data_IF_061488977297
#
_entry.id   IF_061488977297
#
_cell.length_a   1.000
_cell.length_b   1.000
_cell.length_c   1.000
_cell.angle_alpha   90.00
_cell.angle_beta   90.00
_cell.angle_gamma   90.00
#
_symmetry.space_group_name_H-M   'P 1'
#
loop_
_entity.id
_entity.type
_entity.pdbx_description
1 polymer ?
#
# COMPACT_ATOMS: atom_id res chain seq x y z
N UNK A 1 24.25 -4.08 -1.47
CA UNK A 1 25.08 -3.43 -2.77
C UNK A 1 24.39 -3.63 -3.88
N UNK A 2 23.71 -4.65 -4.36
CA UNK A 2 23.63 -4.98 -5.67
C UNK A 2 22.31 -4.12 -5.93
N UNK A 3 21.44 -3.98 -5.55
CA UNK A 3 19.99 -3.85 -4.74
C UNK A 3 20.23 -2.72 -5.31
N UNK A 4 20.73 -1.47 -4.27
CA UNK A 4 20.97 -0.18 -4.57
C UNK A 4 21.44 0.59 -5.97
N UNK A 5 22.69 -0.10 -6.27
CA UNK A 5 23.29 -0.31 -7.70
C UNK A 5 22.28 0.16 -8.43
N UNK A 6 21.41 -0.92 -9.12
CA UNK A 6 20.54 -1.22 -9.96
C UNK A 6 19.50 -0.72 -10.07
N UNK A 7 18.51 -0.52 -8.66
CA UNK A 7 16.96 0.33 -8.55
C UNK A 7 17.43 2.01 -8.37
N UNK A 8 18.28 2.42 -7.50
CA UNK A 8 18.11 3.49 -7.00
C UNK A 8 18.62 4.49 -7.99
N UNK A 9 17.80 5.56 -8.26
CA UNK A 9 17.69 6.89 -8.98
C UNK A 9 18.12 7.89 -8.09
N UNK A 10 19.36 8.58 -8.13
CA UNK A 10 19.77 9.39 -7.22
C UNK A 10 19.44 10.96 -7.45
N UNK A 11 19.01 11.08 -8.80
CA UNK A 11 18.18 12.64 -9.70
C UNK A 11 16.93 12.78 -9.03
N UNK A 12 16.00 11.59 -9.11
CA UNK A 12 14.48 11.36 -9.15
C UNK A 12 14.63 11.34 -7.23
N UNK A 13 15.38 10.35 -6.87
CA UNK A 13 15.12 10.21 -5.08
C UNK A 13 14.32 8.81 -4.48
N UNK A 14 13.97 8.26 -6.04
CA UNK A 14 13.27 6.77 -5.48
C UNK A 14 14.20 5.75 -6.43
N UNK A 15 13.04 4.50 -6.38
CA UNK A 15 13.64 3.42 -6.88
C UNK A 15 12.98 2.95 -8.18
N UNK A 16 13.69 2.72 -9.39
CA UNK A 16 13.09 2.26 -10.66
C UNK A 16 12.22 0.50 -10.22
N UNK A 17 10.87 1.03 -10.95
CA UNK A 17 10.09 0.24 -10.64
C UNK A 17 10.50 -1.80 -11.19
N UNK A 18 10.78 -1.90 -12.54
CA UNK A 18 11.00 -3.23 -13.04
C UNK A 18 12.59 -3.05 -13.57
N UNK A 19 13.63 -3.78 -13.52
CA UNK A 19 14.61 -4.32 -14.47
C UNK A 19 13.90 -5.65 -14.89
N UNK A 20 14.44 -5.93 -16.19
CA UNK A 20 14.45 -6.97 -17.50
C UNK A 20 15.32 -6.79 -17.88
N UNK A 21 16.64 -7.26 -17.90
CA UNK A 21 17.71 -6.96 -18.91
C UNK A 21 17.95 -5.79 -19.12
N UNK A 22 17.73 -5.22 -20.43
CA UNK A 22 18.41 -3.89 -20.38
C UNK A 22 17.36 -2.86 -20.67
N UNK A 23 15.73 -3.41 -20.21
CA UNK A 23 14.52 -2.55 -20.62
C UNK A 23 14.48 -2.19 -18.57
N UNK A 24 14.54 -0.85 -18.45
CA UNK A 24 13.88 0.02 -16.85
C UNK A 24 13.03 0.30 -16.77
N UNK A 25 11.69 0.11 -16.23
CA UNK A 25 10.55 0.75 -15.68
C UNK A 25 10.75 2.12 -14.77
N UNK A 26 10.43 3.42 -15.08
CA UNK A 26 10.99 3.95 -14.50
C UNK A 26 9.82 4.94 -13.34
N UNK A 27 8.73 4.14 -14.30
CA UNK A 27 7.23 5.31 -13.71
C UNK A 27 7.33 5.26 -12.10
N UNK A 28 6.56 6.18 -11.90
CA UNK A 28 6.66 6.38 -9.92
C UNK A 28 5.85 5.64 -9.73
N UNK A 29 5.48 4.39 -8.66
CA UNK A 29 4.56 3.54 -8.70
C UNK A 29 4.12 3.08 -7.14
N UNK A 30 3.15 2.94 -6.81
CA UNK A 30 3.47 2.47 -5.27
C UNK A 30 3.66 1.48 -4.53
N UNK A 31 4.37 0.49 -5.87
CA UNK A 31 5.58 -0.51 -5.22
C UNK A 31 6.70 -0.46 -4.26
N UNK A 32 7.31 0.72 -4.44
CA UNK A 32 8.21 1.42 -3.48
C UNK A 32 7.68 1.39 -1.75
N UNK A 33 6.65 1.16 -1.20
CA UNK A 33 6.02 1.34 -0.33
C UNK A 33 7.09 -0.19 0.54
N UNK A 34 6.71 -1.38 -0.56
CA UNK A 34 6.69 -2.55 0.22
C UNK A 34 8.11 -2.79 0.39
N UNK A 35 9.14 -2.23 -0.39
CA UNK A 35 10.58 -2.16 0.25
C UNK A 35 11.32 -1.56 1.37
N UNK A 36 10.22 -0.57 1.68
CA UNK A 36 10.15 0.11 3.02
C UNK A 36 9.62 -0.37 4.03
N UNK A 37 8.54 -1.21 3.92
CA UNK A 37 7.73 -2.17 4.94
C UNK A 37 8.34 -3.13 5.39
N UNK A 38 9.30 -3.71 4.59
CA UNK A 38 10.20 -4.74 5.25
C UNK A 38 10.74 -4.98 6.67
N UNK A 39 10.70 -6.13 7.04
CA UNK A 39 11.43 -6.20 8.72
C UNK A 39 13.04 -5.69 8.73
N UNK A 40 13.38 -5.92 7.58
CA UNK A 40 15.25 -5.32 7.48
C UNK A 40 15.08 -4.16 6.58
N UNK A 41 16.12 -3.40 6.76
CA UNK A 41 16.36 -2.32 5.57
C UNK A 41 17.29 -2.50 4.33
N UNK A 42 16.83 -2.33 3.32
CA UNK A 42 17.21 -2.42 2.19
C UNK A 42 17.56 -1.26 1.95
N UNK A 43 17.30 0.14 1.93
CA UNK A 43 17.62 0.97 1.83
C UNK A 43 18.04 2.24 3.20
N UNK A 44 18.97 3.23 2.94
CA UNK A 44 19.22 4.50 4.01
C UNK A 44 18.00 4.86 4.76
N UNK A 45 18.16 5.64 5.81
CA UNK A 45 16.93 6.17 6.43
C UNK A 45 16.78 7.44 5.69
N UNK A 46 17.74 7.89 5.07
CA UNK A 46 17.69 9.31 4.54
C UNK A 46 16.66 8.84 3.05
N UNK A 47 17.18 7.87 2.56
CA UNK A 47 16.62 7.78 0.95
C UNK A 47 14.85 7.19 1.06
N UNK A 48 14.85 6.49 2.34
CA UNK A 48 13.42 5.89 2.74
C UNK A 48 12.58 7.19 3.15
N UNK A 49 13.12 8.11 3.65
CA UNK A 49 12.51 9.27 4.19
C UNK A 49 12.08 9.80 2.72
N UNK A 50 13.23 10.13 1.54
CA UNK A 50 13.04 10.70 0.59
C UNK A 50 11.81 10.44 -0.17
N UNK A 51 12.27 8.43 -0.30
CA UNK A 51 11.09 8.04 -0.97
C UNK A 51 9.82 8.36 -0.71
N UNK A 52 9.54 8.08 1.09
CA UNK A 52 8.29 8.16 1.33
C UNK A 52 7.51 9.86 1.15
N UNK A 53 8.06 10.88 0.95
CA UNK A 53 7.90 12.26 1.03
C UNK A 53 7.11 12.25 -0.57
N UNK A 54 7.87 12.02 -1.39
CA UNK A 54 7.63 11.56 -2.75
C UNK A 54 5.92 10.62 -2.80
N UNK A 55 6.30 9.58 -2.13
CA UNK A 55 4.98 8.30 -2.24
C UNK A 55 3.75 9.61 -1.99
N UNK A 56 4.34 10.34 -0.37
CA UNK A 56 2.71 11.10 0.13
C UNK A 56 2.23 11.96 -0.94
N UNK A 57 3.52 12.99 -1.74
CA UNK A 57 2.89 13.76 -2.38
C UNK A 57 2.15 13.63 -3.68
N UNK A 58 2.74 12.49 -4.52
CA UNK A 58 1.92 11.99 -5.77
C UNK A 58 1.05 10.77 -5.71
N UNK A 59 1.62 9.94 -4.72
CA UNK A 59 0.16 8.39 -4.61
C UNK A 59 -0.62 8.12 -3.41
N UNK A 60 -0.14 8.96 -2.48
CA UNK A 60 -1.09 9.23 -0.74
C UNK A 60 -2.28 9.22 -1.38
N UNK A 61 -3.68 8.40 -1.19
CA UNK A 61 -5.17 8.93 -0.91
C UNK A 61 -5.73 8.74 0.07
N UNK A 62 -6.26 9.25 0.65
CA UNK A 62 -7.13 8.93 1.93
C UNK A 62 -7.89 7.65 1.86
N UNK A 63 -8.01 6.99 0.78
CA UNK A 63 -8.54 5.72 0.36
C UNK A 63 -7.69 4.81 0.36
N UNK A 64 -6.85 5.14 -0.56
CA UNK A 64 -5.60 3.85 -0.42
C UNK A 64 -4.02 4.60 -1.12
N UNK A 65 -3.38 3.72 -2.09
CA UNK A 65 -2.35 4.52 -2.83
C UNK A 65 -2.71 4.21 -4.31
N UNK A 66 -2.70 5.12 -5.13
CA UNK A 66 -2.26 5.13 -6.79
C UNK A 66 -1.21 4.30 -7.09
N UNK A 67 -1.58 3.55 -7.78
CA UNK A 67 -0.79 2.71 -8.62
C UNK A 67 0.01 3.06 -9.57
N UNK A 68 0.20 4.64 -10.13
CA UNK A 68 0.68 5.25 -11.13
C UNK A 68 0.49 6.80 -10.19
N UNK A 69 1.42 7.68 -10.34
CA UNK A 69 1.13 8.92 -10.35
C UNK A 69 0.63 9.71 -11.28
N UNK A 70 0.05 10.84 -11.11
CA UNK A 70 -1.17 11.70 -11.97
C UNK A 70 -0.27 12.59 -12.88
N UNK A 71 1.04 12.78 -13.33
CA UNK A 71 1.83 13.03 -14.68
C UNK A 71 2.32 12.32 -15.12
N UNK A 72 2.01 10.93 -15.11
CA UNK A 72 2.48 10.17 -15.69
C UNK A 72 1.49 10.15 -16.80
N UNK A 73 1.99 9.87 -18.36
CA UNK A 73 1.40 10.21 -19.93
C UNK A 73 0.79 8.46 -19.64
N UNK A 74 0.52 7.75 -19.14
CA UNK A 74 -0.13 6.64 -18.92
C UNK A 74 -1.03 6.36 -18.12
N UNK A 75 -1.18 7.58 -16.65
CA UNK A 75 -2.06 7.54 -16.04
C UNK A 75 -3.60 7.65 -16.55
N UNK A 76 -4.33 6.80 -15.74
CA UNK A 76 -5.85 6.70 -16.30
C UNK A 76 -6.73 6.97 -15.19
N UNK A 77 -7.46 8.29 -14.80
CA UNK A 77 -8.11 9.06 -14.06
C UNK A 77 -9.39 7.71 -13.00
N UNK A 78 -9.86 7.25 -14.19
CA UNK A 78 -11.01 6.96 -14.05
C UNK A 78 -10.99 5.08 -14.26
N UNK A 79 -11.92 3.94 -13.31
CA UNK A 79 -11.85 2.32 -13.83
C UNK A 79 -13.17 2.48 -14.59
N UNK A 80 -13.58 1.98 -15.77
CA UNK A 80 -14.98 1.82 -16.10
C UNK A 80 -14.54 1.51 -17.59
N UNK A 81 -16.21 1.30 -18.17
CA UNK A 81 -16.30 0.72 -19.55
C UNK A 81 -16.07 -0.60 -20.11
N UNK A 82 -15.80 -0.83 -20.96
CA UNK A 82 -15.40 -2.46 -20.90
C UNK A 82 -14.49 -3.18 -21.13
N UNK A 83 -14.31 -4.49 -21.00
CA UNK A 83 -13.29 -4.84 -19.84
C UNK A 83 -11.68 -4.58 -20.51
N UNK A 84 -11.68 -4.31 -21.69
CA UNK A 84 -10.47 -3.90 -22.73
C UNK A 84 -10.03 -2.18 -21.53
N UNK A 85 -11.13 -1.55 -21.59
CA UNK A 85 -10.88 -0.43 -21.05
C UNK A 85 -10.04 -0.44 -19.37
N UNK A 86 -11.18 -1.31 -18.65
CA UNK A 86 -10.69 -1.61 -17.22
C UNK A 86 -9.56 -1.86 -16.96
N UNK A 87 -9.14 -3.03 -18.03
CA UNK A 87 -7.63 -3.48 -17.53
C UNK A 87 -7.07 -2.61 -17.85
N UNK A 88 -6.72 -1.89 -19.08
CA UNK A 88 -5.44 -0.44 -18.88
C UNK A 88 -5.80 0.28 -17.52
N UNK A 89 -7.07 0.73 -17.49
CA UNK A 89 -6.88 1.60 -15.76
C UNK A 89 -6.39 0.76 -14.56
N UNK A 90 -6.77 -0.55 -14.64
CA UNK A 90 -6.34 -1.19 -13.13
C UNK A 90 -5.15 -1.21 -12.65
N UNK A 91 -3.94 -0.72 -13.54
CA UNK A 91 -3.00 -0.66 -12.82
C UNK A 91 -1.96 0.54 -13.24
N UNK A 92 -2.62 1.99 -13.51
CA UNK A 92 -2.29 2.60 -14.17
C UNK A 92 -2.87 4.28 -14.11
N UNK A 93 -3.18 3.93 -12.19
CA UNK A 93 -3.35 4.71 -11.55
C UNK A 93 -4.62 4.47 -10.62
N UNK A 94 -5.57 3.61 -10.93
CA UNK A 94 -6.42 2.87 -9.75
C UNK A 94 -5.74 3.34 -8.67
N UNK A 95 -6.89 3.46 -7.71
CA UNK A 95 -6.36 3.78 -6.17
C UNK A 95 -6.70 2.22 -5.60
N UNK A 96 -5.65 1.52 -4.91
CA UNK A 96 -5.50 0.55 -4.23
C UNK A 96 -5.91 0.18 -2.57
N UNK A 97 -6.38 -0.11 -1.85
CA UNK A 97 -6.32 -0.11 -0.44
C UNK A 97 -5.23 -1.10 0.04
N UNK A 98 -5.22 -1.69 -0.28
CA UNK A 98 -3.75 -3.15 0.28
C UNK A 98 -2.86 -2.53 0.71
N UNK A 99 -1.99 -1.74 -0.36
CA UNK A 99 -0.68 -1.02 -0.20
C UNK A 99 -0.76 -0.05 0.76
N UNK A 100 -1.95 0.38 0.99
CA UNK A 100 -1.97 1.43 2.55
C UNK A 100 -1.15 1.09 3.78
N UNK A 101 -1.38 -0.24 4.35
CA UNK A 101 -1.02 -1.29 5.38
C UNK A 101 0.71 -1.05 5.14
N UNK A 102 1.29 -1.14 3.87
CA UNK A 102 3.23 -1.09 3.84
C UNK A 102 3.48 -0.08 3.81
N UNK A 103 2.39 1.30 2.94
CA UNK A 103 2.82 2.49 3.50
C UNK A 103 3.12 2.96 4.80
N UNK A 104 1.62 2.50 5.66
CA UNK A 104 1.80 3.12 7.07
C UNK A 104 3.04 2.68 7.84
N UNK A 105 3.19 1.02 7.44
CA UNK A 105 4.54 0.12 8.24
C UNK A 105 5.53 1.22 7.69
N UNK A 106 5.61 1.60 6.59
CA UNK A 106 7.00 1.88 6.00
C UNK A 106 7.18 4.05 6.84
N UNK A 107 5.92 4.41 7.10
CA UNK A 107 5.99 5.25 7.71
C UNK A 107 6.45 4.99 9.06
N UNK A 108 6.06 4.58 9.69
CA UNK A 108 6.47 3.91 11.15
C UNK A 108 8.01 3.46 11.53
N UNK A 109 8.42 2.72 10.47
CA UNK A 109 9.91 2.60 10.44
C UNK A 109 10.77 3.66 10.11
N UNK A 110 10.87 4.79 8.94
CA UNK A 110 11.02 5.75 8.65
C UNK A 110 11.13 7.37 9.57
N UNK A 111 10.03 7.02 9.96
CA UNK A 111 9.47 8.19 11.02
C UNK A 111 9.09 8.15 12.59
N UNK A 112 9.83 7.44 12.91
CA UNK A 112 9.72 6.54 14.29
C UNK A 112 9.24 7.83 15.78
N UNK A 113 9.08 9.08 15.06
CA UNK A 113 8.85 9.91 16.05
C UNK A 113 7.36 10.82 16.01
N UNK A 114 7.08 11.28 14.56
CA UNK A 114 5.78 12.00 14.06
C UNK A 114 4.85 10.32 13.29
N UNK A 115 5.42 9.57 13.05
CA UNK A 115 5.00 8.15 11.99
C UNK A 115 3.48 7.36 13.13
N UNK A 116 3.58 7.58 13.91
CA UNK A 116 2.09 7.18 14.58
C UNK A 116 1.20 7.71 14.86
N UNK A 117 1.64 9.64 14.57
CA UNK A 117 0.04 10.47 14.95
C UNK A 117 -0.49 10.61 13.47
N UNK A 118 0.83 10.28 12.43
CA UNK A 118 0.30 10.52 10.67
C UNK A 118 -0.53 9.24 10.72
N UNK A 119 0.17 8.11 10.96
CA UNK A 119 -0.70 7.17 10.35
C UNK A 119 -2.10 6.90 11.86
N UNK A 120 -2.20 7.17 12.20
CA UNK A 120 -3.47 7.36 13.68
C UNK A 120 -4.82 8.47 12.74
N UNK A 121 -4.13 9.77 11.87
CA UNK A 121 -4.90 10.41 11.18
C UNK A 121 -5.23 10.30 9.80
N UNK A 122 -4.24 9.22 9.94
CA UNK A 122 -4.38 8.53 8.30
C UNK A 122 -5.62 7.38 8.75
N UNK A 123 -5.75 6.07 9.30
CA UNK A 123 -6.60 5.42 9.54
C UNK A 123 -7.79 6.18 9.65
N UNK A 124 -7.79 7.31 10.70
CA UNK A 124 -9.84 8.03 10.69
C UNK A 124 -10.26 8.46 9.51
N UNK A 125 -9.29 8.75 8.51
CA UNK A 125 -9.45 9.39 7.64
C UNK A 125 -9.84 7.99 6.25
N UNK A 126 -9.44 7.21 6.55
CA UNK A 126 -9.91 5.70 5.37
C UNK A 126 -11.33 5.33 6.73
N UNK A 127 -11.37 5.64 7.55
CA UNK A 127 -12.97 4.78 8.33
C UNK A 127 -13.95 5.84 7.53
N UNK A 128 -13.90 7.06 7.04
CA UNK A 128 -15.01 7.86 5.94
C UNK A 128 -15.42 6.58 5.26
N UNK A 129 -14.58 6.36 4.94
CA UNK A 129 -14.22 5.21 3.07
C UNK A 129 -15.18 3.83 3.47
N UNK A 130 -15.41 3.42 4.84
CA UNK A 130 -16.36 2.56 5.05
C UNK A 130 -17.48 2.75 5.30
N UNK A 131 -18.11 3.64 4.74
CA UNK A 131 -19.62 4.54 4.70
C UNK A 131 -19.99 4.47 3.27
N UNK A 132 -19.15 4.40 2.19
CA UNK A 132 -19.36 4.54 1.36
C UNK A 132 -19.17 3.25 0.17
N UNK A 133 -20.08 2.73 -0.42
CA UNK A 133 -20.02 1.59 -1.63
C UNK A 133 -20.42 0.13 -0.15
N UNK A 134 -19.33 -0.40 0.55
CA UNK A 134 -20.35 -1.79 1.33
C UNK A 134 -19.93 -0.98 2.69
N UNK A 135 -20.80 -0.90 3.21
CA UNK A 135 -21.04 -0.26 4.54
C UNK A 135 -19.98 -1.27 5.49
N UNK A 136 -19.27 -0.88 6.17
CA UNK A 136 -18.29 -1.26 7.13
C UNK A 136 -17.11 -2.29 6.20
N UNK A 137 -16.65 -2.02 5.10
CA UNK A 137 -15.47 -2.61 4.44
C UNK A 137 -15.27 -1.69 3.88
N UNK A 138 -13.92 -2.21 3.34
CA UNK A 138 -12.88 -1.50 2.61
C UNK A 138 -13.02 -2.14 0.95
N UNK A 139 -13.57 -1.34 0.15
CA UNK A 139 -13.34 -1.80 -1.54
C UNK A 139 -11.98 -2.28 -1.88
N UNK A 140 -11.89 -3.01 -3.09
CA UNK A 140 -10.36 -3.47 -3.71
C UNK A 140 -9.79 -2.30 -3.88
N UNK A 141 -10.86 -1.22 -4.86
CA UNK A 141 -10.25 -0.23 -5.91
C UNK A 141 -10.86 0.82 -5.53
N UNK A 142 -10.34 2.10 -5.82
CA UNK A 142 -11.25 3.51 -5.90
C UNK A 142 -10.70 3.97 -7.24
N UNK A 143 -11.25 5.10 -7.54
CA UNK A 143 -10.75 6.37 -9.03
C UNK A 143 -9.88 6.95 -8.49
N UNK A 144 -8.76 6.92 -9.77
CA UNK A 144 -7.27 7.74 -9.24
C UNK A 144 -7.76 9.17 -9.15
N UNK A 145 -8.47 10.22 -9.77
CA UNK A 145 -9.22 11.67 -9.56
C UNK A 145 -10.24 11.61 -9.43
N UNK A 146 -10.97 12.68 -8.57
CA UNK A 146 -11.99 12.92 -8.51
C UNK A 146 -12.88 13.35 -9.77
N UNK A 147 -14.37 13.19 -9.60
CA UNK A 147 -14.87 12.05 -8.55
C UNK A 147 -14.17 10.58 -8.54
N UNK A 148 -13.95 10.66 -6.49
CA UNK A 148 -13.62 9.66 -6.45
C UNK A 148 -14.39 8.31 -6.33
N UNK A 149 -15.05 7.22 -6.75
CA UNK A 149 -15.79 5.99 -6.76
C UNK A 149 -15.12 4.49 -6.30
N UNK A 150 -15.81 3.93 -5.08
CA UNK A 150 -15.33 2.80 -4.87
C UNK A 150 -15.59 2.04 -5.83
N UNK A 151 -15.32 0.27 -6.28
CA UNK A 151 -15.27 0.06 -7.21
C UNK A 151 -14.24 -1.46 -6.93
N UNK A 152 -14.66 -2.49 -7.81
CA UNK A 152 -14.22 -3.85 -7.85
C UNK A 152 -14.85 -4.53 -7.07
N UNK A 153 -13.99 -5.23 -6.03
CA UNK A 153 -14.79 -5.84 -4.93
C UNK A 153 -14.96 -5.48 -3.90
N UNK A 154 -16.45 -5.19 -3.54
CA UNK A 154 -16.99 -4.24 -2.27
C UNK A 154 -16.84 -4.31 -1.48
N UNK A 155 -15.94 -5.42 -0.70
CA UNK A 155 -15.21 -5.82 0.45
C UNK A 155 -14.01 -7.00 0.33
N UNK A 156 -12.75 -6.54 0.56
CA UNK A 156 -11.91 -7.33 -0.21
C UNK A 156 -10.73 -6.97 1.16
N UNK A 157 -11.03 -8.52 1.33
CA UNK A 157 -9.92 -9.42 2.58
C UNK A 157 -8.55 -8.57 2.69
N UNK A 158 -7.86 -8.17 1.74
CA UNK A 158 -6.69 -7.67 1.64
C UNK A 158 -6.59 -6.47 2.12
N UNK A 159 -7.22 -6.08 1.60
CA UNK A 159 -7.03 -4.45 2.38
C UNK A 159 -8.05 -4.24 4.04
N UNK A 160 -8.79 -5.11 4.31
CA UNK A 160 -8.94 -5.03 5.49
C UNK A 160 -8.03 -5.46 6.63
N UNK A 161 -7.34 -6.42 5.95
CA UNK A 161 -6.38 -7.33 6.51
C UNK A 161 -5.13 -6.34 7.19
N UNK A 162 -4.76 -5.85 5.91
CA UNK A 162 -3.46 -4.94 5.92
C UNK A 162 -3.28 -3.73 7.23
N UNK A 163 -4.85 -2.75 6.85
CA UNK A 163 -5.02 -1.75 8.23
C UNK A 163 -5.18 -2.49 9.27
N UNK A 164 -5.92 -3.58 9.56
CA UNK A 164 -5.97 -4.36 10.89
C UNK A 164 -4.54 -4.60 11.62
N UNK A 165 -3.61 -4.78 10.70
CA UNK A 165 -2.61 -5.45 11.09
C UNK A 165 -1.45 -4.24 11.64
N UNK A 166 -2.06 -3.18 10.50
CA UNK A 166 -1.39 -1.96 11.41
C UNK A 166 -1.69 -1.09 12.74
N UNK A 167 -3.36 -1.32 12.39
CA UNK A 167 -4.13 -0.52 13.66
C UNK A 167 -4.05 -1.43 14.71
N UNK A 168 -3.56 -2.81 14.84
CA UNK A 168 -3.33 -3.57 15.64
C UNK A 168 -1.69 -3.10 16.70
N UNK A 169 -1.08 -2.50 15.78
CA UNK A 169 0.53 -2.48 15.81
C UNK A 169 0.71 -1.34 16.50
N UNK A 170 -0.01 -0.02 16.27
CA UNK A 170 -0.12 1.36 16.86
C UNK A 170 -0.92 1.52 18.44
N UNK A 171 -1.73 0.09 18.59
CA UNK A 171 -2.45 0.17 19.58
C UNK A 171 -1.96 -0.10 20.55
N UNK A 172 -0.88 -0.65 20.60
CA UNK A 172 -0.04 -1.90 21.43
C UNK A 172 -0.43 -3.34 21.82
N UNK A 173 -1.40 -3.42 21.04
CA UNK A 173 -2.06 -4.68 21.57
C UNK A 173 -1.23 -5.95 20.62
N UNK A 174 0.01 -6.20 21.40
CA UNK A 174 0.61 -7.59 20.65
C UNK A 174 -0.76 -8.69 19.87
N UNK A 175 -0.32 -8.35 18.81
CA UNK A 175 -0.90 -10.11 17.74
C UNK A 175 -0.76 -10.92 18.80
N UNK A 176 -1.73 -11.51 19.40
CA UNK A 176 -1.50 -12.30 20.61
C UNK A 176 -1.60 -13.59 19.43
N UNK A 177 -0.32 -14.60 19.64
CA UNK A 177 -0.29 -15.71 19.02
C UNK A 177 -0.89 -16.86 17.83
N UNK A 178 -1.67 -16.00 17.28
CA UNK A 178 -2.51 -16.48 15.68
C UNK A 178 -1.45 -16.56 14.74
N UNK A 179 -0.11 -15.48 14.28
CA UNK A 179 0.09 -15.27 13.54
C UNK A 179 1.66 -16.50 13.95
N UNK A 180 2.19 -16.91 15.12
CA UNK A 180 3.17 -17.76 15.63
C UNK A 180 2.95 -19.00 16.24
N UNK A 181 1.61 -19.15 15.90
CA UNK A 181 1.50 -21.01 16.01
C UNK A 181 2.17 -21.79 14.74
N UNK A 182 3.06 -22.60 15.25
CA UNK A 182 3.49 -23.64 14.26
C UNK A 182 2.13 -24.17 13.35
N UNK A 183 2.99 -24.88 12.34
CA UNK A 183 1.60 -25.99 11.68
C UNK A 183 1.41 -27.39 12.63
N UNK A 184 1.85 -27.70 13.55
CA UNK A 184 1.58 -28.59 14.64
C UNK A 184 0.26 -27.56 15.47
N UNK A 185 0.49 -26.59 16.01
CA UNK A 185 -0.49 -25.62 16.58
C UNK A 185 -1.67 -25.29 16.01
N UNK A 186 -1.36 -24.97 14.37
CA UNK A 186 -3.00 -24.74 13.37
C UNK A 186 -3.68 -26.68 13.23
N UNK A 187 -2.73 -27.09 13.38
CA UNK A 187 -3.63 -28.65 13.20
C UNK A 187 -4.49 -28.84 14.58
N UNK A 188 -3.61 -28.84 15.17
CA UNK A 188 -4.57 -29.12 16.90
C UNK A 188 -5.84 -28.00 16.99
N UNK A 189 -5.57 -26.49 16.46
CA UNK A 189 -6.78 -25.99 16.47
C UNK A 189 -7.75 -26.12 15.94
N UNK A 190 -7.68 -26.53 14.46
CA UNK A 190 -8.68 -27.02 13.57
C UNK A 190 -9.33 -28.25 14.19
N UNK A 191 -8.52 -29.01 14.56
CA UNK A 191 -9.22 -30.84 15.10
C UNK A 191 -9.79 -30.25 16.59
N UNK A 192 -10.46 -29.27 17.01
CA UNK A 192 -10.58 -29.02 18.11
C UNK A 192 -11.92 -28.29 18.20
N UNK A 193 -12.61 -27.84 17.19
CA UNK A 193 -13.51 -27.26 16.31
C UNK A 193 -14.85 -28.67 16.29
N UNK A 194 -14.29 -29.41 15.86
CA UNK A 194 -15.30 -30.81 15.88
C UNK A 194 -15.87 -31.37 16.79
#
# INVERSE_FOLDING_TARGET
>A
KSFLEKFWMEEEGYLKDVLNGTYEEKQFRCNQVFVLALPFQMVSQKQGQRILQAVKEKLYTTAGMRSLEMEDPAFHPWIGGSQPERDRAYHQGTVWGFPLGAYFRAVLNYFPKEGKQEVHRGLERLASWMQEGCLFHLAEIYDGAAPVMSKGCYAQAWSVGEILRVYKEIEGKKMNAVVKRTPAEWKSFFESEE
#
